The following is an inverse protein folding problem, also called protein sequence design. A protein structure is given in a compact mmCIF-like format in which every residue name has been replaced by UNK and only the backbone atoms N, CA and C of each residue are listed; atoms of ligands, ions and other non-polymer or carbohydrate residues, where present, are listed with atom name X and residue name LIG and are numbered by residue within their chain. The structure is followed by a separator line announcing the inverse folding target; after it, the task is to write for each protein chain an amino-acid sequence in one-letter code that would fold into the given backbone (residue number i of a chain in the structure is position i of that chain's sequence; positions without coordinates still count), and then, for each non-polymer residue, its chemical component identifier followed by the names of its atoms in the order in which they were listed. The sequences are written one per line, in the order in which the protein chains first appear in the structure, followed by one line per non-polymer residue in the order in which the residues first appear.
data_IF_866015523240
#
_entry.id   IF_866015523240
#
_cell.length_a   1.000
_cell.length_b   1.000
_cell.length_c   1.000
_cell.angle_alpha   90.00
_cell.angle_beta   90.00
_cell.angle_gamma   90.00
#
_symmetry.space_group_name_H-M   'P 1'
#
loop_
_entity.id
_entity.type
_entity.pdbx_description
1 polymer ?
#
# COMPACT_ATOMS: atom_id res chain seq x y z
N UNK A 1 14.41 -7.72 4.34
CA UNK A 1 14.47 -6.69 5.59
C UNK A 1 13.49 -5.37 4.25
N UNK A 2 12.38 -5.38 4.78
CA UNK A 2 11.58 -5.49 3.54
C UNK A 2 10.55 -4.30 4.31
N UNK A 3 11.19 -3.00 4.91
CA UNK A 3 10.69 -1.84 4.66
C UNK A 3 10.65 -0.89 3.95
N UNK A 4 9.51 0.08 3.65
CA UNK A 4 9.22 1.37 2.48
C UNK A 4 8.93 2.13 3.72
N UNK A 5 9.91 3.50 3.49
CA UNK A 5 9.77 4.31 4.01
C UNK A 5 9.18 6.01 3.26
N UNK A 6 7.76 6.46 3.38
CA UNK A 6 7.51 7.94 2.72
C UNK A 6 7.88 9.05 4.21
N UNK A 7 7.61 10.04 3.75
CA UNK A 7 7.57 11.19 4.56
C UNK A 7 5.83 10.52 5.03
N UNK A 8 5.21 10.26 4.95
CA UNK A 8 3.91 9.42 5.41
C UNK A 8 3.65 8.81 6.31
N UNK A 9 4.83 7.66 6.32
CA UNK A 9 4.94 6.79 7.29
C UNK A 9 5.52 5.43 6.86
N UNK A 10 5.76 4.31 7.28
CA UNK A 10 6.55 2.85 7.27
C UNK A 10 5.31 1.91 6.88
N UNK A 11 5.81 1.11 5.70
CA UNK A 11 5.16 0.09 5.89
C UNK A 11 6.17 -1.21 5.79
N UNK A 12 5.98 -1.93 7.28
CA UNK A 12 6.73 -3.31 6.79
C UNK A 12 6.34 -4.36 5.96
N UNK A 13 6.54 -5.07 4.78
CA UNK A 13 6.13 -6.00 3.77
C UNK A 13 6.33 -7.34 4.02
N UNK A 14 7.82 -7.72 4.87
CA UNK A 14 8.02 -9.41 5.31
C UNK A 14 6.79 -9.69 5.78
N UNK A 15 6.03 -11.20 5.27
CA UNK A 15 5.11 -11.87 5.68
C UNK A 15 3.54 -11.60 5.48
N UNK A 16 3.66 -10.22 4.55
CA UNK A 16 2.59 -9.80 4.28
C UNK A 16 2.22 -10.30 2.83
N UNK A 17 0.83 -11.03 2.88
CA UNK A 17 0.18 -11.23 1.78
C UNK A 17 -0.13 -9.88 0.81
N UNK A 18 -0.37 -10.59 -0.54
CA UNK A 18 -0.12 -9.46 -1.76
C UNK A 18 -1.43 -8.35 -1.26
N UNK A 19 -2.22 -8.60 -0.95
CA UNK A 19 -3.52 -7.87 -1.09
C UNK A 19 -3.03 -7.53 0.59
N UNK A 20 -2.45 -7.34 1.93
CA UNK A 20 -2.08 -6.75 2.76
C UNK A 20 -0.66 -5.68 2.21
N UNK A 21 0.35 -6.21 1.38
CA UNK A 21 1.55 -5.40 0.81
C UNK A 21 0.29 -4.10 0.17
N UNK A 22 -0.20 -4.73 -0.67
CA UNK A 22 -1.00 -3.17 -1.48
C UNK A 22 -1.55 -2.05 -0.57
N UNK A 23 -2.36 -2.57 0.45
CA UNK A 23 -3.24 -2.02 1.20
C UNK A 23 -2.01 -1.16 2.13
N UNK A 24 -1.34 -1.96 2.81
CA UNK A 24 0.16 -0.93 3.76
C UNK A 24 0.87 0.22 2.65
N UNK A 25 1.05 -0.10 1.46
CA UNK A 25 1.87 0.86 0.81
C UNK A 25 0.73 2.16 0.55
N UNK A 26 0.00 1.65 -0.14
CA UNK A 26 -1.41 2.54 0.27
C UNK A 26 -1.59 4.01 1.10
N UNK A 27 -1.20 2.97 2.54
CA UNK A 27 -1.64 3.93 3.95
C UNK A 27 0.03 4.83 3.69
N UNK A 28 0.58 4.14 3.12
CA UNK A 28 2.07 5.28 3.44
C UNK A 28 2.20 6.30 2.16
N UNK A 29 0.99 5.97 1.56
CA UNK A 29 1.02 7.11 -0.17
C UNK A 29 0.62 8.18 0.31
N UNK A 30 1.39 9.53 -0.62
CA UNK A 30 0.15 10.89 -0.35
C UNK A 30 -1.30 10.66 -0.30
N UNK A 31 -1.61 11.42 0.58
CA UNK A 31 -3.23 11.60 0.70
C UNK A 31 -4.00 11.44 -0.81
N UNK A 32 -3.58 12.71 -1.29
CA UNK A 32 -4.59 12.70 -3.04
C UNK A 32 -4.43 11.95 -3.72
N UNK A 33 -3.93 10.71 -3.23
CA UNK A 33 -3.39 9.13 -4.28
C UNK A 33 -4.24 8.00 -4.09
N UNK A 34 -4.50 8.47 -2.62
CA UNK A 34 -4.43 6.90 -1.66
C UNK A 34 -6.11 6.16 -2.39
N UNK A 35 -7.22 7.46 -2.79
CA UNK A 35 -8.35 6.70 -3.61
C UNK A 35 -7.91 5.90 -4.87
N UNK A 36 -7.33 6.99 -5.55
CA UNK A 36 -6.87 6.33 -6.78
C UNK A 36 -6.29 5.00 -6.68
N UNK A 37 -5.27 5.04 -5.51
CA UNK A 37 -4.65 3.95 -5.48
C UNK A 37 -5.28 2.07 -5.14
N UNK A 38 -6.38 2.63 -4.28
CA UNK A 38 -7.38 1.77 -3.98
C UNK A 38 -8.26 1.32 -4.84
N UNK A 39 -8.68 2.04 -5.35
CA UNK A 39 -9.26 1.79 -6.92
C UNK A 39 -9.19 1.04 -7.79
N UNK A 40 -7.68 1.53 -8.22
CA UNK A 40 -7.01 0.42 -9.04
C UNK A 40 -6.63 -0.69 -8.41
N UNK A 41 -6.48 -0.63 -7.30
CA UNK A 41 -6.01 -2.21 -6.51
C UNK A 41 -7.16 -2.97 -6.76
N UNK A 42 -8.71 -2.41 -6.35
CA UNK A 42 -10.01 -3.58 -6.61
C UNK A 42 -9.99 -3.62 -7.67
N UNK A 43 -9.67 -2.83 -9.20
CA UNK A 43 -9.99 -3.26 -10.71
C UNK A 43 -8.87 -4.36 -10.99
N UNK A 44 -7.79 -4.50 -10.27
CA UNK A 44 -6.76 -5.61 -10.53
C UNK A 44 -7.07 -6.63 -9.38
N UNK A 45 -8.38 -6.65 -8.63
CA UNK A 45 -8.25 -7.68 -7.52
C UNK A 45 -7.18 -8.33 -6.77
N UNK A 46 -6.75 -7.08 -6.26
CA UNK A 46 -5.41 -7.39 -5.50
C UNK A 46 -6.00 -7.16 -3.94
N UNK A 47 -7.04 -6.05 -3.83
CA UNK A 47 -7.27 -6.19 -2.21
C UNK A 47 -8.91 -6.47 -2.60
#
# INVERSE_FOLDING_TARGET
MDHVVTEYGVAKLRGKSMRQRALALIDIAHPDFRDELRHAAKQIKII
#
